data_IF_753326496239
#
_entry.id   IF_753326496239
#
_cell.length_a   1.000
_cell.length_b   1.000
_cell.length_c   1.000
_cell.angle_alpha   90.00
_cell.angle_beta   90.00
_cell.angle_gamma   90.00
#
_symmetry.space_group_name_H-M   'P 1'
#
loop_
_entity.id
_entity.type
_entity.pdbx_description
1 polymer ?
#
# COMPACT_ATOMS: atom_id res chain seq x y z
N UNK A 1 23.57 -0.36 -5.98
CA UNK A 1 22.49 -1.27 -6.41
C UNK A 1 21.14 -0.66 -6.49
N UNK A 2 19.92 -0.77 -7.28
CA UNK A 2 18.61 -0.27 -7.06
C UNK A 2 17.88 0.00 -5.82
N UNK A 3 18.25 -1.00 -4.76
CA UNK A 3 17.53 -0.90 -3.41
C UNK A 3 18.23 0.40 -3.06
N UNK A 4 19.82 0.56 -2.67
CA UNK A 4 20.09 1.62 -2.57
C UNK A 4 19.53 3.17 -2.86
N UNK A 5 19.50 2.83 -4.05
CA UNK A 5 18.95 4.46 -4.97
C UNK A 5 17.25 4.47 -4.05
N UNK A 6 16.17 3.80 -4.24
CA UNK A 6 15.24 3.46 -3.51
C UNK A 6 15.27 4.32 -1.99
N UNK A 7 16.05 3.42 -1.46
CA UNK A 7 16.76 3.74 -0.12
C UNK A 7 17.29 5.50 0.12
N UNK A 8 17.53 5.89 -0.87
CA UNK A 8 17.99 7.18 -0.77
C UNK A 8 16.96 8.33 -0.68
N UNK A 9 15.91 7.70 -1.88
CA UNK A 9 15.34 8.67 -2.57
C UNK A 9 13.88 8.89 -1.70
N UNK A 10 13.60 7.53 -0.99
CA UNK A 10 13.20 7.25 0.32
C UNK A 10 13.38 8.40 1.58
N UNK A 11 14.46 8.35 1.75
CA UNK A 11 15.40 9.33 2.94
C UNK A 11 15.00 11.05 2.65
N UNK A 12 15.03 11.06 1.38
CA UNK A 12 14.94 12.35 0.78
C UNK A 12 13.67 13.27 1.16
N UNK A 13 12.69 12.25 0.86
CA UNK A 13 11.22 12.70 0.97
C UNK A 13 10.74 12.68 2.16
N UNK A 14 11.41 11.66 3.30
CA UNK A 14 10.43 11.69 4.74
C UNK A 14 10.34 12.56 5.36
N UNK A 15 11.67 13.37 5.31
CA UNK A 15 11.23 14.79 6.00
C UNK A 15 10.09 15.71 5.56
N UNK A 16 9.80 15.54 4.33
CA UNK A 16 8.72 16.19 3.63
C UNK A 16 7.63 15.67 4.02
N UNK A 17 7.60 14.68 4.42
CA UNK A 17 6.35 13.88 4.98
C UNK A 17 6.17 14.52 6.29
N UNK A 18 6.73 14.50 7.30
CA UNK A 18 6.97 14.78 8.69
C UNK A 18 7.00 16.42 8.92
N UNK A 19 6.89 17.34 7.16
CA UNK A 19 6.51 18.71 7.37
C UNK A 19 5.56 18.74 7.60
N UNK A 20 4.40 17.79 6.24
CA UNK A 20 3.32 18.20 6.57
C UNK A 20 2.40 17.77 7.44
N UNK A 21 2.63 16.55 8.70
CA UNK A 21 2.12 15.78 9.20
C UNK A 21 3.37 15.93 10.67
N UNK A 22 3.32 16.31 11.57
CA UNK A 22 4.75 16.04 12.36
C UNK A 22 4.75 14.59 13.09
N UNK A 23 5.81 13.96 13.16
CA UNK A 23 5.99 12.57 13.79
C UNK A 23 4.82 11.96 15.47
N UNK A 24 5.11 12.92 16.07
CA UNK A 24 4.36 12.90 17.14
C UNK A 24 2.65 13.24 16.84
N UNK A 25 2.45 13.65 16.03
CA UNK A 25 1.02 14.52 15.32
C UNK A 25 0.47 12.49 14.73
N UNK A 26 1.08 11.86 13.55
CA UNK A 26 0.92 10.61 13.15
C UNK A 26 1.27 10.13 14.07
N UNK A 27 2.02 9.70 15.35
CA UNK A 27 1.81 8.92 16.10
C UNK A 27 0.49 8.90 16.70
N UNK A 28 -0.02 9.90 17.70
CA UNK A 28 -0.89 10.09 17.90
C UNK A 28 -2.39 9.99 17.06
N UNK A 29 -2.74 10.25 15.95
CA UNK A 29 -3.42 9.36 15.15
C UNK A 29 -3.87 8.52 14.66
N UNK A 30 -2.33 7.71 14.58
CA UNK A 30 -2.28 6.24 14.39
C UNK A 30 -2.89 5.47 15.56
N UNK A 31 -2.56 5.83 16.91
CA UNK A 31 -2.82 5.27 18.59
C UNK A 31 -4.57 5.48 18.44
N UNK A 32 -5.48 6.78 17.79
CA UNK A 32 -6.64 6.89 17.87
C UNK A 32 -7.26 6.38 16.74
N UNK A 33 -6.89 5.79 15.75
CA UNK A 33 -7.47 5.23 14.27
C UNK A 33 -8.09 4.35 15.31
N UNK A 34 -9.35 3.88 15.01
CA UNK A 34 -10.16 2.70 15.44
C UNK A 34 -9.86 1.83 13.47
N UNK A 35 -9.28 0.43 13.94
CA UNK A 35 -8.80 0.07 12.91
C UNK A 35 -10.05 -1.19 13.06
N UNK A 36 -9.87 -1.13 11.47
CA UNK A 36 -11.17 -2.56 11.42
C UNK A 36 -9.91 -3.42 10.34
N UNK A 37 -9.82 -4.70 11.23
CA UNK A 37 -8.92 -5.47 10.76
C UNK A 37 -9.35 -6.12 9.77
N UNK A 38 -8.86 -6.80 8.45
CA UNK A 38 -8.75 -6.94 7.51
C UNK A 38 -8.10 -8.59 7.64
N UNK A 39 -8.12 -9.37 8.23
CA UNK A 39 -7.52 -10.37 8.40
C UNK A 39 -6.67 -10.96 6.86
N UNK A 40 -5.29 -10.51 6.88
CA UNK A 40 -4.70 -10.68 5.47
C UNK A 40 -4.16 -12.86 5.47
N UNK A 41 -3.65 -12.86 7.70
CA UNK A 41 -3.10 -14.21 7.43
C UNK A 41 -4.32 -14.88 7.43
N UNK A 42 -5.39 -14.49 7.81
CA UNK A 42 -6.81 -16.28 7.52
C UNK A 42 -6.79 -15.99 6.19
N UNK A 43 -6.50 -14.97 5.51
CA UNK A 43 -7.21 -15.08 4.01
C UNK A 43 -6.16 -16.08 3.13
N UNK A 44 -4.68 -16.04 3.46
CA UNK A 44 -3.74 -16.70 3.23
C UNK A 44 -4.00 -18.26 3.84
N UNK A 45 -3.95 -18.57 5.10
CA UNK A 45 -4.14 -19.54 5.99
C UNK A 45 -4.80 -20.72 5.26
N UNK A 46 -5.74 -20.31 4.57
CA UNK A 46 -7.01 -21.09 4.28
C UNK A 46 -6.20 -22.50 3.20
N UNK A 47 -6.91 -23.49 3.67
CA UNK A 47 -6.31 -24.94 2.69
C UNK A 47 -6.33 -24.64 0.92
N UNK A 48 -5.23 -25.41 -0.23
CA UNK A 48 -5.13 -24.85 -1.25
C UNK A 48 -4.55 -24.16 -1.24
N UNK A 49 -4.59 -23.39 -2.88
CA UNK A 49 -3.87 -21.82 -3.39
C UNK A 49 -4.16 -20.67 -2.90
N UNK A 50 -3.93 -19.87 -2.49
CA UNK A 50 -4.30 -18.46 -2.10
C UNK A 50 -3.33 -17.22 -3.05
N UNK A 51 -4.02 -16.74 -3.85
CA UNK A 51 -3.82 -15.34 -5.02
C UNK A 51 -3.91 -13.70 -4.29
N UNK A 52 -2.55 -13.57 -4.21
CA UNK A 52 -2.65 -12.29 -4.08
C UNK A 52 -2.23 -11.68 -5.71
N UNK A 53 -3.06 -10.69 -5.82
CA UNK A 53 -3.10 -9.67 -6.81
C UNK A 53 -2.51 -8.27 -6.47
N UNK A 54 -1.80 -8.05 -7.86
CA UNK A 54 -0.59 -6.88 -7.01
C UNK A 54 -1.19 -5.37 -7.70
N UNK A 55 -1.79 -4.55 -7.51
CA UNK A 55 -1.51 -3.64 -8.33
C UNK A 55 -0.55 -2.54 -8.26
N UNK A 56 0.44 -2.23 -9.64
CA UNK A 56 1.64 -1.27 -9.79
C UNK A 56 1.10 -1.00 -11.07
N UNK A 57 1.91 0.58 -11.21
CA UNK A 57 1.71 1.33 -12.15
C UNK A 57 3.07 1.62 -13.49
N UNK A 58 4.33 1.26 -12.45
CA UNK A 58 5.72 1.15 -13.02
C UNK A 58 6.64 0.39 -11.83
N UNK A 59 7.62 -0.25 -12.73
CA UNK A 59 8.77 -0.54 -11.88
C UNK A 59 9.96 -0.51 -12.65
N UNK A 60 11.23 -0.33 -12.05
CA UNK A 60 12.81 -0.13 -12.72
C UNK A 60 13.13 -1.19 -13.81
N UNK A 61 12.65 -2.54 -13.96
CA UNK A 61 13.05 -3.43 -15.03
C UNK A 61 11.90 -2.90 -16.15
N UNK A 62 10.51 -2.52 -15.82
CA UNK A 62 9.89 -2.59 -16.76
C UNK A 62 9.31 -1.56 -17.27
N UNK A 63 9.90 -0.36 -16.73
CA UNK A 63 9.09 1.45 -16.76
C UNK A 63 7.68 1.71 -16.19
N UNK A 64 7.20 2.23 -17.37
CA UNK A 64 5.53 2.46 -17.30
C UNK A 64 4.58 1.14 -17.43
N UNK A 65 4.02 0.64 -17.01
CA UNK A 65 2.53 -0.28 -17.50
C UNK A 65 1.70 0.34 -17.45
N UNK A 66 1.49 0.34 -18.81
CA UNK A 66 0.36 1.09 -20.25
C UNK A 66 -0.86 -0.11 -19.59
N UNK A 67 -1.73 0.52 -18.74
CA UNK A 67 -3.09 -0.53 -18.29
C UNK A 67 -4.06 0.38 -18.92
N UNK A 68 -4.73 -0.36 -19.93
CA UNK A 68 -6.36 0.18 -20.61
C UNK A 68 -6.94 -0.29 -20.18
N UNK A 69 -6.92 -0.50 -18.93
CA UNK A 69 -8.67 -0.68 -17.90
C UNK A 69 -8.39 0.13 -17.06
N UNK A 70 -9.32 0.52 -16.57
CA UNK A 70 -9.54 1.27 -15.25
C UNK A 70 -9.03 0.97 -14.09
N UNK A 71 -8.80 1.80 -12.76
CA UNK A 71 -8.22 1.06 -11.33
C UNK A 71 -9.82 0.17 -10.82
N UNK A 72 -11.26 0.63 -10.93
CA UNK A 72 -12.03 -0.08 -10.77
C UNK A 72 -12.59 -1.27 -11.23
N UNK A 73 -12.36 -1.30 -12.63
CA UNK A 73 -12.46 -2.46 -13.64
C UNK A 73 -11.40 -3.35 -13.08
N UNK A 74 -10.45 -3.88 -12.88
CA UNK A 74 -9.28 -4.10 -11.91
C UNK A 74 -8.78 -4.95 -11.06
N UNK A 75 -10.06 -3.66 -9.93
CA UNK A 75 -10.29 -4.34 -8.42
C UNK A 75 -10.98 -5.04 -8.46
N UNK A 76 -12.14 -4.75 -9.23
CA UNK A 76 -13.54 -5.73 -9.36
C UNK A 76 -12.88 -7.26 -10.15
N UNK A 77 -12.19 -7.32 -10.87
CA UNK A 77 -11.58 -8.46 -11.75
C UNK A 77 -10.25 -9.06 -10.57
N UNK A 78 -9.97 -8.15 -9.29
CA UNK A 78 -9.43 -9.08 -8.24
C UNK A 78 -10.15 -9.53 -7.05
N UNK A 79 -11.31 -9.01 -7.18
CA UNK A 79 -12.11 -9.62 -6.37
C UNK A 79 -12.85 -10.61 -6.64
N UNK A 80 -12.63 -11.15 -7.70
CA UNK A 80 -13.15 -12.34 -8.68
C UNK A 80 -12.21 -13.54 -8.39
N UNK A 81 -10.93 -13.21 -8.31
CA UNK A 81 -10.11 -14.37 -8.47
C UNK A 81 -9.19 -14.86 -7.30
N UNK A 82 -8.95 -13.36 -6.68
CA UNK A 82 -7.99 -13.24 -5.41
C UNK A 82 -8.37 -13.05 -4.04
N UNK A 83 -7.61 -13.45 -3.62
CA UNK A 83 -7.74 -13.66 -2.04
C UNK A 83 -7.02 -12.54 -1.27
N UNK A 84 -6.20 -11.67 -1.67
CA UNK A 84 -5.74 -10.36 -1.36
C UNK A 84 -5.15 -9.53 -2.29
N UNK A 85 -4.55 -8.34 -2.03
CA UNK A 85 -4.50 -7.43 -2.83
C UNK A 85 -3.14 -6.54 -2.25
N UNK A 86 -2.20 -6.53 -3.41
CA UNK A 86 -1.12 -5.49 -3.03
C UNK A 86 -0.64 -4.49 -3.82
N UNK A 87 -0.91 -3.43 -3.01
CA UNK A 87 -0.83 -2.51 -3.36
C UNK A 87 0.98 -1.78 -3.71
N UNK A 88 1.21 -0.86 -4.71
CA UNK A 88 3.02 -0.33 -4.46
C UNK A 88 2.61 0.86 -4.23
N UNK A 89 2.57 1.69 -3.04
CA UNK A 89 2.77 2.95 -2.98
C UNK A 89 4.37 3.64 -2.75
N UNK A 90 4.98 2.78 -3.30
CA UNK A 90 6.82 3.78 -3.20
C UNK A 90 6.38 4.66 -4.97
N UNK A 91 6.76 5.79 -4.78
CA UNK A 91 6.42 6.75 -5.37
C UNK A 91 7.70 7.32 -6.63
N UNK A 92 8.62 6.86 -6.48
CA UNK A 92 9.60 7.50 -7.41
C UNK A 92 9.87 6.60 -8.45
N UNK A 93 10.17 5.22 -8.12
CA UNK A 93 10.67 4.14 -9.02
C UNK A 93 9.40 2.72 -9.50
N UNK A 94 8.74 2.91 -8.65
CA UNK A 94 7.12 2.39 -8.81
C UNK A 94 5.64 3.34 -9.12
N UNK A 95 6.04 4.48 -9.12
CA UNK A 95 4.89 5.43 -9.53
C UNK A 95 3.55 5.17 -8.86
N UNK A 96 3.71 4.41 -7.36
CA UNK A 96 3.08 4.58 -6.78
C UNK A 96 2.45 5.16 -5.78
N UNK A 97 1.35 5.52 -4.30
CA UNK A 97 0.93 6.35 -3.71
C UNK A 97 0.09 5.45 -2.82
N UNK A 98 0.13 6.28 -1.74
CA UNK A 98 -1.00 6.12 -0.62
C UNK A 98 -2.59 6.34 -1.21
N UNK A 99 -2.54 6.99 -1.80
CA UNK A 99 -3.89 7.92 -2.00
C UNK A 99 -4.44 6.49 -3.38
N UNK A 100 -4.09 5.87 -3.66
CA UNK A 100 -4.77 4.16 -4.53
C UNK A 100 -4.86 3.67 -3.46
N UNK A 101 -4.00 3.57 -2.33
CA UNK A 101 -4.15 2.51 -1.37
C UNK A 101 -5.82 2.55 -0.60
N UNK A 102 -6.13 4.06 -0.45
CA UNK A 102 -7.17 4.43 0.03
C UNK A 102 -8.89 4.11 -0.71
N UNK A 103 -8.35 4.64 -2.30
CA UNK A 103 -9.08 4.30 -3.39
C UNK A 103 -9.61 3.02 -3.27
N UNK A 104 -8.29 1.59 -3.65
CA UNK A 104 -8.88 0.36 -3.52
C UNK A 104 -9.49 -0.02 -2.22
N UNK A 105 -8.80 0.27 -1.11
CA UNK A 105 -10.06 0.40 0.41
C UNK A 105 -11.14 0.75 -0.11
N UNK A 106 -11.96 1.26 -0.46
CA UNK A 106 -13.12 1.91 -0.93
C UNK A 106 -13.92 1.07 -2.07
N UNK A 107 -13.30 0.06 -2.71
CA UNK A 107 -13.50 -1.05 -3.58
C UNK A 107 -14.09 -2.29 -3.65
N UNK A 108 -13.27 -2.64 -2.18
CA UNK A 108 -13.33 -4.23 -1.84
C UNK A 108 -13.17 -4.31 -0.16
N UNK A 109 -13.50 -5.27 0.17
CA UNK A 109 -13.23 -5.77 1.54
C UNK A 109 -12.17 -6.73 1.52
N UNK A 110 -11.72 -7.22 0.61
CA UNK A 110 -10.25 -7.92 0.81
C UNK A 110 -8.98 -7.18 1.33
N UNK A 111 -8.50 -8.16 1.75
CA UNK A 111 -7.39 -7.78 2.68
C UNK A 111 -5.91 -7.05 1.66
N UNK A 112 -5.76 -6.18 2.14
CA UNK A 112 -4.89 -5.73 1.33
C UNK A 112 -3.35 -5.06 2.31
N UNK A 113 -2.35 -5.44 1.50
CA UNK A 113 -0.99 -5.13 1.87
C UNK A 113 -0.43 -4.15 1.20
N UNK A 114 0.18 -2.93 2.19
CA UNK A 114 1.06 -2.21 1.35
C UNK A 114 2.58 -2.26 0.98
N UNK A 115 2.58 -2.09 -0.08
CA UNK A 115 3.49 -2.70 -0.78
C UNK A 115 4.96 -1.08 -1.12
N UNK A 116 5.76 -1.41 -0.24
CA UNK A 116 6.37 -0.27 0.18
C UNK A 116 7.93 -0.09 0.61
N UNK A 117 9.13 0.39 0.40
CA UNK A 117 10.25 -0.03 1.49
C UNK A 117 10.19 1.08 2.81
N UNK A 118 10.08 0.11 3.77
CA UNK A 118 9.78 0.71 4.92
C UNK A 118 11.20 0.85 5.25
N UNK A 119 11.36 2.42 5.79
CA UNK A 119 12.75 2.87 6.59
C UNK A 119 12.50 4.01 7.93
N UNK A 120 11.18 3.91 8.08
CA UNK A 120 11.00 4.70 9.21
C UNK A 120 9.61 4.64 10.04
N UNK A 121 9.46 4.29 10.73
CA UNK A 121 8.20 3.90 11.92
C UNK A 121 7.10 4.83 11.30
N UNK A 122 7.58 6.20 11.10
CA UNK A 122 6.30 6.82 10.61
C UNK A 122 5.86 6.64 9.62
N UNK A 123 6.14 5.85 8.44
CA UNK A 123 5.60 4.81 7.93
C UNK A 123 4.36 4.08 8.12
N UNK A 124 5.04 2.96 9.17
CA UNK A 124 4.10 2.48 9.92
C UNK A 124 3.12 2.98 10.61
N UNK A 125 2.66 3.93 11.38
CA UNK A 125 2.24 4.85 11.75
C UNK A 125 0.88 5.70 11.13
N UNK A 126 1.94 6.14 9.75
CA UNK A 126 0.76 6.89 8.06
C UNK A 126 -0.37 5.80 8.19
N UNK A 127 0.44 4.44 8.00
CA UNK A 127 -0.65 3.03 7.15
C UNK A 127 -1.80 3.38 8.13
N UNK A 128 -1.66 3.02 9.96
CA UNK A 128 -2.66 3.08 10.65
C UNK A 128 -3.82 4.10 10.69
N UNK A 129 -3.69 5.34 10.15
CA UNK A 129 -4.29 6.11 9.90
C UNK A 129 -5.36 6.15 8.77
N UNK A 130 -6.36 5.42 8.61
CA UNK A 130 -7.26 5.20 8.01
C UNK A 130 -8.35 4.48 8.41
N UNK A 131 -10.29 4.96 8.16
CA UNK A 131 -11.19 4.44 8.65
C UNK A 131 -10.90 2.90 8.47
N UNK A 132 -10.06 1.75 7.84
CA UNK A 132 -9.84 0.69 6.81
C UNK A 132 -8.25 0.30 7.76
N UNK A 133 -7.85 -0.35 8.25
CA UNK A 133 -6.29 -0.43 8.65
C UNK A 133 -5.98 -1.66 7.50
N UNK A 134 -4.99 -1.32 6.73
CA UNK A 134 -4.20 -1.86 5.63
C UNK A 134 -3.38 -2.87 6.73
N UNK A 135 -2.92 -3.80 6.20
CA UNK A 135 -2.40 -4.70 7.35
C UNK A 135 -0.90 -4.68 6.20
#
# INVERSE_FOLDING_TARGET
>A
MILDVIVEDKLKRLPEYKKRISEEEMTRLAIESQRVSHNFYDALAKDGLSIISEFKKASPSHGNMNNKITLEERIKQYGESADAISCLTEEDHFKGSTEYLKQIRQMTDLPIIRKDFIIDPYQVYEYSIGRDSFV
#
